data_IF_615598859824
#
_entry.id   IF_615598859824
#
_cell.length_a   1.000
_cell.length_b   1.000
_cell.length_c   1.000
_cell.angle_alpha   90.00
_cell.angle_beta   90.00
_cell.angle_gamma   90.00
#
_symmetry.space_group_name_H-M   'P 1'
#
loop_
_entity.id
_entity.type
_entity.pdbx_description
1 polymer ?
#
# COMPACT_ATOMS: atom_id res chain seq x y z
N UNK A 1 5.35 -22.89 -5.64
CA UNK A 1 4.36 -22.08 -5.48
C UNK A 1 4.30 -21.29 -3.96
N UNK A 2 3.75 -21.88 -3.19
CA UNK A 2 3.65 -21.52 -1.59
C UNK A 2 4.94 -20.93 -1.50
N UNK A 3 6.45 -20.77 -1.51
CA UNK A 3 7.35 -20.34 -1.15
C UNK A 3 7.16 -19.06 -1.71
N UNK A 4 7.35 -18.47 -3.33
CA UNK A 4 6.96 -17.76 -3.76
C UNK A 4 6.07 -16.78 -3.38
N UNK A 5 4.73 -17.23 -3.20
CA UNK A 5 3.78 -16.72 -2.49
C UNK A 5 3.89 -15.67 -1.00
N UNK A 6 4.71 -17.01 -0.31
CA UNK A 6 5.32 -15.87 1.01
C UNK A 6 5.84 -15.34 0.92
N UNK A 7 7.21 -15.33 0.02
CA UNK A 7 8.23 -14.65 -0.54
C UNK A 7 7.83 -12.97 -1.00
N UNK A 8 6.66 -12.86 -1.93
CA UNK A 8 5.95 -12.29 -2.62
C UNK A 8 5.01 -11.18 -1.43
N UNK A 9 4.47 -11.70 -0.36
CA UNK A 9 3.74 -11.47 0.61
C UNK A 9 4.81 -10.67 1.61
N UNK A 10 5.77 -11.41 1.88
CA UNK A 10 6.81 -10.17 2.89
C UNK A 10 7.40 -9.59 2.09
N UNK A 11 7.73 -9.16 0.86
CA UNK A 11 8.46 -8.32 0.41
C UNK A 11 7.61 -7.09 0.21
N UNK A 12 5.96 -7.73 -0.29
CA UNK A 12 5.05 -6.39 0.42
C UNK A 12 4.81 -5.53 1.40
N UNK A 13 4.91 -6.14 2.38
CA UNK A 13 4.86 -5.76 3.56
C UNK A 13 5.77 -5.52 4.44
N UNK A 14 7.37 -5.24 3.88
CA UNK A 14 8.29 -4.77 4.30
C UNK A 14 8.62 -3.68 3.36
N UNK A 15 8.18 -3.35 1.91
CA UNK A 15 8.16 -2.51 1.31
C UNK A 15 7.00 -1.39 1.56
N UNK A 16 5.83 -1.85 2.70
CA UNK A 16 5.19 -1.11 3.01
C UNK A 16 5.57 -0.37 4.19
N UNK A 17 6.28 -1.23 4.78
CA UNK A 17 6.74 -0.42 6.47
C UNK A 17 8.10 0.63 5.50
N UNK A 18 8.70 0.27 4.53
CA UNK A 18 9.61 1.29 3.84
C UNK A 18 9.19 2.41 3.49
N UNK A 19 7.86 2.48 2.66
CA UNK A 19 7.18 3.77 2.18
C UNK A 19 6.48 5.14 2.80
N UNK A 20 6.04 4.21 4.05
CA UNK A 20 5.02 4.87 4.86
C UNK A 20 5.64 5.08 6.20
N UNK A 21 6.95 4.57 6.48
CA UNK A 21 7.92 4.73 7.92
C UNK A 21 9.36 5.38 7.95
N UNK A 22 9.47 5.10 6.16
CA UNK A 22 10.95 4.89 6.39
C UNK A 22 11.32 6.45 5.49
N UNK A 23 10.62 6.26 4.49
CA UNK A 23 10.77 7.10 2.55
C UNK A 23 9.19 8.27 2.78
N UNK A 24 8.24 7.99 3.82
CA UNK A 24 7.27 9.47 3.46
C UNK A 24 7.70 10.58 4.44
N UNK A 25 7.81 11.53 3.90
CA UNK A 25 7.69 12.80 4.10
C UNK A 25 7.14 13.69 4.43
N UNK A 26 7.29 14.44 5.67
CA UNK A 26 6.27 15.77 5.96
C UNK A 26 5.23 16.13 4.95
N UNK A 27 5.82 16.67 3.49
CA UNK A 27 5.16 17.48 2.97
C UNK A 27 4.11 16.22 2.39
N UNK A 28 3.99 14.59 2.45
CA UNK A 28 3.36 13.94 1.85
C UNK A 28 2.29 13.78 2.98
N UNK A 29 2.57 13.62 4.11
CA UNK A 29 1.50 13.43 5.82
C UNK A 29 0.79 14.71 5.48
N UNK A 30 1.04 15.64 5.12
CA UNK A 30 -0.30 16.84 5.11
C UNK A 30 -0.69 17.17 4.20
N UNK A 31 -0.47 16.92 3.07
CA UNK A 31 -1.23 16.35 1.86
C UNK A 31 -1.94 15.35 1.65
N UNK A 32 -1.44 14.14 2.32
CA UNK A 32 -2.53 12.93 2.12
C UNK A 32 -4.07 13.08 2.62
N UNK A 33 -3.99 13.82 3.43
CA UNK A 33 -5.74 14.05 4.24
C UNK A 33 -6.29 15.01 2.40
N UNK A 34 -5.85 15.45 1.95
CA UNK A 34 -6.43 16.74 0.60
C UNK A 34 -6.28 16.03 -0.36
N UNK A 35 -7.58 15.99 -1.26
CA UNK A 35 -8.07 15.11 -2.36
C UNK A 35 -7.77 15.25 -3.36
N UNK A 36 -6.90 14.74 -4.17
CA UNK A 36 -6.05 15.31 -5.27
C UNK A 36 -5.11 15.70 -5.11
N UNK A 37 -4.25 16.33 -4.07
CA UNK A 37 -3.05 16.63 -3.24
C UNK A 37 -2.30 16.01 -4.06
N UNK A 38 -0.71 17.19 -4.23
CA UNK A 38 0.28 16.10 -5.11
C UNK A 38 1.35 14.83 -3.86
N UNK A 39 0.88 15.70 -2.98
CA UNK A 39 1.96 14.52 -1.63
C UNK A 39 0.93 13.25 -1.64
N UNK A 40 -0.25 13.13 -1.74
CA UNK A 40 -1.08 11.51 -1.49
C UNK A 40 -0.61 10.92 -2.75
N UNK A 41 -0.67 11.90 -3.75
CA UNK A 41 -0.64 10.93 -6.00
C UNK A 41 1.08 10.19 -5.02
N UNK A 42 1.75 11.41 -5.16
CA UNK A 42 3.33 11.08 -5.38
C UNK A 42 3.44 9.67 -3.97
N UNK A 43 3.17 9.84 -3.07
CA UNK A 43 3.00 8.56 -1.71
C UNK A 43 2.75 7.06 -2.59
N UNK A 44 1.14 7.16 -2.81
CA UNK A 44 1.30 6.09 -3.43
C UNK A 44 1.71 5.45 -4.51
N UNK A 45 2.23 7.15 -5.57
CA UNK A 45 3.50 6.33 -6.63
C UNK A 45 4.71 5.28 -5.82
N UNK A 46 4.97 5.93 -4.57
CA UNK A 46 6.64 5.27 -4.04
C UNK A 46 6.01 3.64 -3.55
N UNK A 47 4.79 3.94 -3.30
CA UNK A 47 4.15 2.31 -3.03
C UNK A 47 4.10 1.37 -4.22
N UNK A 48 3.42 2.12 -5.41
CA UNK A 48 3.73 1.20 -6.99
C UNK A 48 4.90 1.19 -7.15
N UNK A 49 6.07 2.13 -7.06
CA UNK A 49 7.43 1.56 -7.33
C UNK A 49 7.59 0.64 -6.35
N UNK A 50 7.93 0.37 -4.95
CA UNK A 50 8.27 -0.51 -3.82
C UNK A 50 7.35 -2.11 -5.08
N UNK A 51 6.12 -2.02 -5.08
CA UNK A 51 5.31 -3.35 -5.38
C UNK A 51 6.40 -3.83 -6.78
N UNK A 52 6.44 -2.62 -7.84
CA UNK A 52 7.03 -3.49 -9.02
C UNK A 52 8.61 -3.73 -8.77
N UNK A 53 9.11 -3.81 -7.74
CA UNK A 53 10.61 -4.04 -7.18
C UNK A 53 10.03 -5.68 -6.74
N UNK A 54 8.74 -5.32 -5.81
CA UNK A 54 8.58 -6.98 -5.42
C UNK A 54 8.32 -7.90 -6.59
N UNK A 55 7.30 -7.71 -7.37
CA UNK A 55 7.06 -8.34 -7.94
C UNK A 55 7.77 -8.88 -8.95
N UNK A 56 8.55 -7.89 -9.64
CA UNK A 56 9.71 -8.21 -10.56
C UNK A 56 10.57 -8.96 -9.92
N UNK A 57 10.80 -9.05 -8.49
CA UNK A 57 12.04 -9.73 -7.58
C UNK A 57 11.65 -11.09 -7.91
N UNK A 58 9.78 -11.73 -7.70
CA UNK A 58 9.82 -12.97 -7.95
C UNK A 58 9.07 -13.12 -9.71
N UNK A 59 9.68 -12.76 -10.40
CA UNK A 59 10.06 -13.07 -12.01
C UNK A 59 8.24 -13.05 -12.23
N UNK A 60 7.55 -12.19 -11.57
CA UNK A 60 5.84 -12.13 -12.54
C UNK A 60 5.36 -11.77 -13.84
N UNK A 61 4.64 -12.20 -14.80
CA UNK A 61 5.11 -12.28 -15.71
C UNK A 61 4.25 -10.72 -15.96
N UNK A 62 4.82 -9.78 -16.88
CA UNK A 62 4.46 -8.54 -17.42
C UNK A 62 3.00 -7.83 -17.35
N UNK A 63 1.87 -9.07 -17.98
CA UNK A 63 0.76 -8.70 -18.10
C UNK A 63 -0.25 -9.11 -16.72
N UNK A 64 0.78 -9.35 -15.95
CA UNK A 64 -0.37 -9.40 -14.18
C UNK A 64 0.51 -8.06 -13.50
N UNK A 65 1.02 -7.24 -14.23
CA UNK A 65 2.17 -6.72 -13.09
C UNK A 65 1.38 -5.02 -13.63
N UNK A 66 1.18 -4.77 -14.60
CA UNK A 66 0.11 -3.97 -15.17
C UNK A 66 -0.97 -3.43 -14.43
N UNK A 67 -2.14 -4.46 -14.67
CA UNK A 67 -3.19 -4.22 -13.76
C UNK A 67 -2.86 -4.31 -12.25
N UNK A 68 -1.90 -4.60 -11.95
CA UNK A 68 -1.87 -4.99 -10.08
C UNK A 68 -1.67 -3.20 -10.20
N UNK A 69 -0.06 -2.59 -10.51
CA UNK A 69 0.30 -1.11 -10.13
C UNK A 69 -0.76 -0.16 -10.20
N UNK A 70 -1.93 -0.37 -11.63
CA UNK A 70 -2.88 0.33 -11.53
C UNK A 70 -3.61 0.26 -9.94
N UNK A 71 -4.30 -0.86 -10.04
CA UNK A 71 -5.31 -1.14 -9.19
C UNK A 71 -4.60 -0.65 -7.68
N UNK A 72 -3.61 -0.57 -7.29
CA UNK A 72 -2.85 -0.64 -5.97
C UNK A 72 -2.27 1.11 -6.03
N UNK A 73 -2.23 1.40 -7.20
CA UNK A 73 -1.99 3.44 -7.07
C UNK A 73 -3.20 3.60 -6.42
N UNK A 74 -4.43 3.10 -7.26
CA UNK A 74 -6.05 3.80 -6.43
C UNK A 74 -6.44 3.46 -5.53
N UNK A 75 -6.05 2.07 -5.07
CA UNK A 75 -6.88 2.08 -3.73
C UNK A 75 -5.89 2.30 -2.41
N UNK A 76 -4.57 2.04 -2.76
CA UNK A 76 -3.79 2.63 -1.60
C UNK A 76 -3.81 4.19 -1.40
N UNK A 77 -4.20 4.98 -2.36
CA UNK A 77 -4.73 6.32 -2.52
C UNK A 77 -5.81 6.48 -1.68
N UNK A 78 -6.48 5.57 -1.93
CA UNK A 78 -8.12 5.82 -1.44
C UNK A 78 -7.98 5.51 0.12
N UNK A 79 -7.13 4.18 0.13
CA UNK A 79 -6.97 3.76 1.96
C UNK A 79 -6.57 5.33 2.68
N UNK A 80 -5.19 5.55 2.29
CA UNK A 80 -4.49 6.76 3.06
C UNK A 80 -5.59 8.01 3.13
N UNK A 81 -6.16 8.47 2.31
CA UNK A 81 -6.59 9.56 2.20
C UNK A 81 -8.14 9.20 3.32
N UNK A 82 -8.71 8.29 3.22
CA UNK A 82 -9.69 7.90 3.83
C UNK A 82 -9.41 7.78 5.53
N UNK A 83 -8.17 7.49 5.85
CA UNK A 83 -7.85 7.23 7.28
C UNK A 83 -7.36 9.07 7.45
N UNK A 84 -6.44 9.37 6.39
CA UNK A 84 -6.32 11.32 6.98
C UNK A 84 -7.65 11.84 7.26
N UNK A 85 -8.58 11.52 6.29
CA UNK A 85 -9.85 12.38 6.76
C UNK A 85 -10.92 11.71 7.78
N UNK A 86 -10.69 11.01 8.29
CA UNK A 86 -10.98 9.87 9.52
C UNK A 86 -10.50 10.76 11.09
N UNK A 87 -9.14 10.60 10.78
CA UNK A 87 -8.44 11.21 12.34
C UNK A 87 -8.37 12.80 12.40
N UNK A 88 -8.21 13.24 10.89
CA UNK A 88 -8.69 15.27 10.85
C UNK A 88 -9.91 15.27 11.09
N UNK A 89 -11.35 14.36 10.68
CA UNK A 89 -12.41 14.84 11.31
C UNK A 89 -13.02 14.39 12.66
N UNK A 90 -11.92 13.42 12.99
CA UNK A 90 -12.61 13.35 14.70
C UNK A 90 -11.28 14.07 15.69
N UNK A 91 -10.39 14.54 15.23
CA UNK A 91 -9.13 14.79 15.91
C UNK A 91 -8.31 14.04 16.69
N UNK A 92 -8.15 12.79 16.22
CA UNK A 92 -7.21 11.55 16.35
C UNK A 92 -6.13 11.99 16.33
N UNK A 93 -5.36 12.91 17.47
CA UNK A 93 -3.85 13.09 16.99
C UNK A 93 -2.80 12.19 17.92
N UNK A 94 -3.51 11.55 18.83
CA UNK A 94 -2.70 10.67 19.59
C UNK A 94 -3.72 9.56 20.37
N UNK A 95 -3.24 8.92 21.46
CA UNK A 95 -4.15 7.56 22.32
C UNK A 95 -4.28 6.76 21.65
N UNK A 96 -5.57 6.14 22.38
CA UNK A 96 -5.90 5.02 21.51
C UNK A 96 -6.57 4.79 20.17
N UNK A 97 -7.02 6.02 19.95
CA UNK A 97 -7.94 5.95 18.85
C UNK A 97 -6.88 6.54 17.46
N UNK A 98 -5.91 7.03 17.83
CA UNK A 98 -5.02 7.58 16.52
C UNK A 98 -4.46 6.11 16.16
N UNK A 99 -3.76 5.60 17.20
CA UNK A 99 -3.32 4.09 17.12
C UNK A 99 -4.12 2.91 16.53
N UNK A 100 -5.70 2.62 16.63
CA UNK A 100 -6.42 2.10 16.25
C UNK A 100 -6.45 2.45 14.85
N UNK A 101 -6.27 4.11 14.42
CA UNK A 101 -6.42 3.92 12.76
C UNK A 101 -5.12 3.79 11.98
N UNK A 102 -3.71 4.22 12.89
CA UNK A 102 -2.42 3.22 12.05
C UNK A 102 -2.77 2.20 11.59
N UNK A 103 -3.59 1.04 12.94
CA UNK A 103 -3.22 -0.03 12.98
C UNK A 103 -4.30 -0.75 11.61
N UNK A 104 -5.78 0.14 11.72
CA UNK A 104 -6.72 -0.16 10.44
C UNK A 104 -6.10 -0.34 8.82
N UNK A 105 -5.18 1.07 9.23
CA UNK A 105 -4.71 1.47 8.01
C UNK A 105 -3.63 0.48 7.11
N UNK A 106 -2.80 0.06 8.26
CA UNK A 106 -1.91 -1.29 8.20
C UNK A 106 -2.34 -2.30 8.06
N UNK A 107 -3.55 -2.77 8.37
CA UNK A 107 -4.46 -3.95 7.91
C UNK A 107 -5.22 -3.96 6.82
N UNK A 108 -5.47 -3.08 6.08
CA UNK A 108 -6.76 -2.65 4.95
C UNK A 108 -5.49 -2.56 4.05
N UNK A 109 -4.32 -2.33 3.86
CA UNK A 109 -3.12 -2.24 2.76
C UNK A 109 -2.26 -3.65 3.22
N UNK A 110 -2.31 -4.53 4.23
CA UNK A 110 -2.37 -5.98 3.79
C UNK A 110 -3.11 -7.21 3.32
N UNK A 111 -4.55 -6.22 3.32
CA UNK A 111 -5.55 -7.08 2.93
C UNK A 111 -5.46 -7.07 1.32
N UNK A 112 -4.96 -5.72 0.70
CA UNK A 112 -5.04 -5.46 -0.84
C UNK A 112 -3.65 -6.53 -0.83
N UNK A 113 -2.50 -6.52 -0.13
CA UNK A 113 -1.50 -7.42 -0.74
C UNK A 113 -1.82 -8.76 -0.59
N UNK A 114 -2.45 -9.29 0.27
CA UNK A 114 -3.14 -10.11 0.01
C UNK A 114 -3.82 -10.95 -1.24
N UNK A 115 -4.77 -9.65 -1.71
CA UNK A 115 -5.05 -10.03 -2.92
C UNK A 115 -4.34 -10.03 -4.15
N UNK A 116 -2.93 -9.09 -4.29
CA UNK A 116 -2.21 -9.27 -5.09
C UNK A 116 -1.45 -10.49 -5.34
N UNK A 117 -1.03 -11.26 -4.13
CA UNK A 117 -0.37 -12.31 -3.74
C UNK A 117 -1.77 -13.42 -4.51
N UNK A 118 -2.68 -13.53 -4.21
CA UNK A 118 -3.72 -14.48 -4.47
C UNK A 118 -3.68 -14.11 -6.37
N UNK A 119 -4.25 -12.51 -6.53
CA UNK A 119 -4.24 -12.52 -8.05
C UNK A 119 -3.26 -13.17 -8.85
N UNK A 120 -1.25 -13.20 -8.44
CA UNK A 120 0.05 -13.22 -9.11
C UNK A 120 -0.29 -15.36 -9.02
N UNK A 121 -0.36 -15.58 -7.70
CA UNK A 121 -0.84 -16.82 -7.61
C UNK A 121 -1.46 -17.72 -8.16
N UNK A 122 -2.71 -16.99 -8.45
CA UNK A 122 -4.21 -17.66 -9.05
C UNK A 122 -3.92 -18.09 -10.15
N UNK A 123 -3.07 -17.08 -11.09
CA UNK A 123 -3.43 -17.06 -12.48
C UNK A 123 -1.75 -17.77 -12.95
N UNK A 124 -1.08 -17.62 -11.84
CA UNK A 124 0.04 -18.65 -12.03
C UNK A 124 0.41 -20.14 -11.92
N UNK A 125 -0.82 -20.86 -11.09
CA UNK A 125 -1.32 -21.89 -10.78
C UNK A 125 -2.06 -22.87 -11.58
N UNK A 126 -2.51 -21.74 -12.65
CA UNK A 126 -3.28 -22.62 -13.87
C UNK A 126 -2.10 -22.70 -15.08
#
# INVERSE_FOLDING_TARGET
MTSVAIALFALLLVKHFVCDFVLQTKWQVHQKGIYGAPGGLVHSGIHVAGTLIALVAVATPVSLIVPVLIAEYIVHYHIDWGKEKTVRYFGWLDGARFWNAIGFDQLLHGLTYLAIVAYVAGVVAR
#
